data_IF_926454900773
#
_entry.id   IF_926454900773
#
_cell.length_a   1.000
_cell.length_b   1.000
_cell.length_c   1.000
_cell.angle_alpha   90.00
_cell.angle_beta   90.00
_cell.angle_gamma   90.00
#
_symmetry.space_group_name_H-M   'P 1'
#
loop_
_entity.id
_entity.type
_entity.pdbx_description
1 polymer ?
#
# COMPACT_ATOMS: atom_id res chain seq x y z
N UNK A 1 -4.28 -13.88 -3.22
CA UNK A 1 -5.05 -14.97 -2.66
C UNK A 1 -5.69 -15.21 -4.26
N UNK A 2 -5.63 -16.59 -4.30
CA UNK A 2 -7.24 -17.03 -5.56
C UNK A 2 -8.26 -16.83 -5.51
N UNK A 3 -9.07 -16.25 -6.04
CA UNK A 3 -10.33 -15.72 -6.62
C UNK A 3 -11.85 -17.40 -5.60
N UNK A 4 -10.79 -17.93 -5.46
CA UNK A 4 -12.12 -19.51 -5.29
C UNK A 4 -11.39 -19.78 -3.44
N UNK A 5 -10.39 -19.31 -3.46
CA UNK A 5 -9.28 -19.66 -1.75
C UNK A 5 -8.47 -20.99 -2.34
N UNK A 6 -8.39 -21.27 -2.90
CA UNK A 6 -7.49 -22.26 -3.44
C UNK A 6 -7.80 -23.03 -3.51
N UNK A 7 -9.31 -23.35 -3.49
CA UNK A 7 -10.25 -24.69 -3.69
C UNK A 7 -10.29 -25.61 -4.86
N UNK A 8 -9.97 -24.73 -6.07
CA UNK A 8 -9.28 -25.37 -7.61
C UNK A 8 -8.29 -26.15 -7.46
N UNK A 9 -6.98 -25.69 -6.99
CA UNK A 9 -5.69 -25.88 -6.91
C UNK A 9 -5.63 -27.04 -6.01
N UNK A 10 -6.17 -27.15 -5.03
CA UNK A 10 -5.97 -28.03 -3.94
C UNK A 10 -7.39 -29.07 -3.22
N UNK A 11 -7.40 -30.02 -4.02
CA UNK A 11 -8.71 -31.04 -4.16
C UNK A 11 -9.42 -31.14 -2.56
N UNK A 12 -8.44 -31.07 -1.60
CA UNK A 12 -8.51 -31.28 -0.02
C UNK A 12 -9.61 -30.14 0.29
N UNK A 13 -9.04 -29.15 0.14
CA UNK A 13 -9.74 -27.83 0.51
C UNK A 13 -11.55 -27.64 -0.35
N UNK A 14 -12.08 -28.34 0.44
CA UNK A 14 -13.86 -28.47 0.17
C UNK A 14 -14.25 -26.76 0.33
N UNK A 15 -13.71 -26.05 1.04
CA UNK A 15 -14.46 -25.05 2.22
C UNK A 15 -14.46 -23.66 0.54
N UNK A 16 -13.62 -23.35 0.19
CA UNK A 16 -13.01 -22.70 -0.61
C UNK A 16 -13.27 -21.05 -0.07
N UNK A 17 -13.29 -19.44 -1.20
CA UNK A 17 -13.53 -18.46 -0.40
C UNK A 17 -14.53 -18.22 0.48
N UNK A 18 -15.66 -19.31 0.10
CA UNK A 18 -17.07 -18.90 0.96
C UNK A 18 -16.49 -18.99 2.61
N UNK A 19 -15.41 -19.52 3.09
CA UNK A 19 -15.17 -19.43 4.44
C UNK A 19 -13.41 -19.08 4.63
N UNK A 20 -13.39 -17.94 3.85
CA UNK A 20 -12.17 -17.37 4.07
C UNK A 20 -10.37 -18.20 3.77
N UNK A 21 -10.59 -19.02 3.27
CA UNK A 21 -9.20 -19.80 2.79
C UNK A 21 -8.44 -19.58 1.92
N UNK A 22 -7.35 -19.46 1.75
CA UNK A 22 -6.54 -19.14 0.61
C UNK A 22 -5.75 -17.85 0.91
N UNK A 23 -5.87 -17.20 1.77
CA UNK A 23 -5.14 -16.38 2.78
C UNK A 23 -3.36 -16.20 2.28
N UNK A 24 -2.81 -15.05 1.75
CA UNK A 24 -1.17 -15.24 1.68
C UNK A 24 -0.88 -13.37 1.14
N UNK A 25 -0.28 -13.23 2.14
CA UNK A 25 0.35 -12.07 2.16
C UNK A 25 1.83 -11.92 1.98
N UNK A 26 2.80 -10.90 1.98
CA UNK A 26 3.74 -10.24 1.32
C UNK A 26 5.27 -10.80 2.82
N UNK A 27 4.65 -11.09 3.87
CA UNK A 27 5.30 -11.65 5.11
C UNK A 27 5.45 -13.00 4.88
N UNK A 28 5.07 -13.87 3.82
CA UNK A 28 5.11 -15.71 3.88
C UNK A 28 4.71 -16.16 5.15
N UNK A 29 3.36 -15.93 6.02
CA UNK A 29 3.30 -15.97 7.26
C UNK A 29 3.21 -17.54 7.46
N UNK A 30 4.26 -18.28 8.36
CA UNK A 30 3.91 -19.42 8.80
C UNK A 30 2.93 -19.88 10.08
N UNK A 31 2.78 -18.76 11.20
CA UNK A 31 1.88 -18.91 11.79
C UNK A 31 1.60 -17.31 11.79
N UNK A 32 0.15 -17.14 11.85
CA UNK A 32 -0.32 -16.00 12.23
C UNK A 32 -1.02 -15.68 13.43
N UNK A 33 0.18 -14.84 14.35
CA UNK A 33 -0.73 -14.37 15.64
C UNK A 33 -0.53 -12.57 15.95
N UNK A 34 -0.72 -11.79 14.95
CA UNK A 34 -0.17 -10.62 15.31
C UNK A 34 1.13 -9.87 14.74
N UNK A 35 1.31 -8.91 14.21
CA UNK A 35 2.65 -8.47 14.17
C UNK A 35 2.43 -6.51 14.64
N UNK A 36 2.82 -6.22 16.08
CA UNK A 36 3.18 -4.77 16.54
C UNK A 36 2.66 -3.59 16.10
N UNK A 37 0.97 -3.29 15.40
CA UNK A 37 0.53 -2.85 15.09
C UNK A 37 0.70 -1.45 15.24
N UNK A 38 2.22 -1.20 14.49
CA UNK A 38 2.74 0.23 13.93
C UNK A 38 2.96 0.35 12.70
N UNK A 39 2.88 1.43 11.93
CA UNK A 39 3.23 2.26 10.71
C UNK A 39 4.25 3.04 11.41
N UNK A 40 5.33 3.01 10.47
CA UNK A 40 6.88 3.50 10.94
C UNK A 40 6.75 4.78 10.16
N UNK A 41 6.07 6.04 10.44
CA UNK A 41 6.01 7.44 10.80
C UNK A 41 6.67 8.26 11.59
N UNK A 42 8.21 8.26 11.94
CA UNK A 42 8.23 9.05 13.15
C UNK A 42 7.92 9.68 12.87
N UNK A 43 6.97 11.25 13.56
CA UNK A 43 6.65 12.39 14.49
C UNK A 43 4.71 12.38 13.10
N UNK A 44 4.32 11.51 13.18
CA UNK A 44 2.88 11.33 12.67
C UNK A 44 2.44 11.55 13.82
N UNK A 45 1.56 12.49 14.16
CA UNK A 45 0.72 12.50 15.43
C UNK A 45 -0.71 12.15 14.13
N UNK A 46 -1.28 11.29 14.45
CA UNK A 46 -3.08 11.04 13.97
C UNK A 46 -3.65 12.65 14.15
N UNK A 47 -4.01 13.14 13.12
CA UNK A 47 -4.55 14.55 13.55
C UNK A 47 -5.76 14.73 14.35
N UNK A 48 -5.73 14.70 15.82
CA UNK A 48 -7.11 14.76 16.36
C UNK A 48 -7.81 16.01 16.17
N UNK A 49 -9.04 15.71 16.80
CA UNK A 49 -9.49 16.83 16.62
C UNK A 49 -9.73 18.58 16.12
N UNK A 50 -9.90 19.29 15.53
CA UNK A 50 -9.78 20.71 14.88
C UNK A 50 -8.46 20.60 13.94
N UNK A 51 -7.84 19.19 12.94
CA UNK A 51 -6.49 19.24 12.85
C UNK A 51 -7.04 19.27 11.12
N UNK A 52 -5.88 19.09 10.37
CA UNK A 52 -5.76 19.02 8.34
C UNK A 52 -6.85 17.76 8.15
N UNK A 53 -6.59 16.67 8.87
CA UNK A 53 -7.51 15.58 8.92
C UNK A 53 -8.03 14.71 9.88
N UNK A 54 -8.86 15.39 10.56
CA UNK A 54 -9.53 14.63 11.54
C UNK A 54 -9.80 13.85 11.78
N UNK A 55 -9.15 12.70 12.31
CA UNK A 55 -9.49 11.21 12.70
C UNK A 55 -11.01 11.24 13.05
N UNK A 56 -11.48 12.10 14.30
CA UNK A 56 -12.68 11.79 15.05
C UNK A 56 -13.97 11.49 13.74
N UNK A 57 -13.91 12.50 12.65
CA UNK A 57 -14.64 12.77 11.88
C UNK A 57 -14.60 11.34 10.66
N UNK A 58 -15.50 10.91 9.43
CA UNK A 58 -15.58 9.90 8.77
C UNK A 58 -14.95 11.34 7.50
N UNK A 59 -14.32 10.34 7.10
CA UNK A 59 -13.20 10.81 5.54
C UNK A 59 -13.20 9.72 4.78
N UNK A 60 -13.09 10.43 3.51
CA UNK A 60 -12.70 9.03 2.70
C UNK A 60 -11.52 9.58 2.09
N UNK A 61 -10.75 7.89 2.16
CA UNK A 61 -9.31 7.84 1.71
C UNK A 61 -9.10 7.51 0.16
N UNK A 62 -8.56 8.27 -0.71
CA UNK A 62 -8.32 8.30 -2.27
C UNK A 62 -7.21 7.78 -2.14
N UNK A 63 -6.88 6.33 -3.10
CA UNK A 63 -5.29 5.67 -3.96
C UNK A 63 -5.40 5.92 -4.96
N UNK A 64 -4.56 6.43 -5.83
CA UNK A 64 -4.45 6.48 -7.02
C UNK A 64 -3.65 5.60 -7.78
N UNK A 65 -3.36 4.62 -8.23
CA UNK A 65 -2.97 3.71 -9.07
C UNK A 65 -2.31 4.49 -10.50
N UNK A 66 -1.48 4.96 -10.44
CA UNK A 66 -0.39 5.80 -11.79
C UNK A 66 -0.06 5.07 -12.58
N UNK A 67 -0.07 4.52 -13.99
CA UNK A 67 1.10 3.92 -14.70
C UNK A 67 1.40 4.86 -15.99
N UNK A 68 2.58 4.52 -16.59
CA UNK A 68 2.94 5.05 -17.31
C UNK A 68 2.42 4.89 -18.85
N UNK A 69 2.39 6.59 -19.41
CA UNK A 69 1.13 6.63 -20.46
C UNK A 69 -0.18 7.15 -19.75
N UNK A 70 -0.29 7.33 -18.63
CA UNK A 70 -1.89 7.14 -18.27
C UNK A 70 -2.36 5.87 -19.03
N UNK A 71 -2.46 4.64 -19.17
CA UNK A 71 -3.47 3.66 -19.71
C UNK A 71 -3.42 2.65 -18.78
N UNK A 72 -4.43 1.37 -19.04
CA UNK A 72 -4.66 0.36 -18.31
C UNK A 72 -3.90 -0.99 -18.47
N UNK A 73 -2.46 -0.12 -19.51
CA UNK A 73 -1.58 -1.48 -20.03
C UNK A 73 -0.55 -1.25 -19.43
N UNK A 74 -0.20 0.26 -19.10
CA UNK A 74 1.26 0.90 -18.80
C UNK A 74 1.41 0.35 -17.21
N UNK A 75 2.78 0.31 -17.19
CA UNK A 75 3.43 -0.47 -15.54
C UNK A 75 3.29 0.95 -15.10
N UNK A 76 2.55 0.53 -13.54
CA UNK A 76 2.68 1.12 -12.59
C UNK A 76 3.66 1.93 -11.91
N UNK A 77 3.85 3.22 -12.17
CA UNK A 77 4.76 4.07 -11.80
C UNK A 77 4.86 4.76 -10.64
N UNK A 78 3.33 5.30 -9.84
CA UNK A 78 3.24 5.63 -8.51
C UNK A 78 2.20 5.76 -8.25
N UNK A 79 2.16 5.43 -6.73
CA UNK A 79 0.94 5.33 -5.85
C UNK A 79 0.65 6.45 -5.38
N UNK A 80 -0.71 6.84 -5.35
CA UNK A 80 -0.54 8.49 -4.60
C UNK A 80 -1.84 8.36 -3.84
N UNK A 81 -1.89 9.32 -2.95
CA UNK A 81 -2.58 9.28 -1.47
C UNK A 81 -3.29 10.43 -1.65
N UNK A 82 -4.83 10.37 -1.30
CA UNK A 82 -5.39 11.59 -1.23
C UNK A 82 -6.46 11.63 -0.18
N UNK A 83 -6.56 12.60 0.90
CA UNK A 83 -8.48 12.72 1.45
C UNK A 83 -9.42 13.24 1.20
N UNK A 84 -10.64 13.07 1.16
CA UNK A 84 -11.85 13.66 1.06
C UNK A 84 -12.51 13.95 2.58
N UNK A 85 -12.39 14.69 2.77
CA UNK A 85 -13.60 15.23 4.37
C UNK A 85 -14.97 15.61 3.74
N UNK A 86 -16.07 15.66 4.36
CA UNK A 86 -17.12 15.25 4.56
C UNK A 86 -17.79 16.55 4.10
N UNK A 87 -16.91 17.78 4.58
CA UNK A 87 -17.46 19.18 4.34
C UNK A 87 -16.92 19.22 2.30
N UNK A 88 -16.49 18.64 1.73
CA UNK A 88 -15.51 18.36 0.27
C UNK A 88 -14.34 19.16 0.76
N UNK A 89 -13.72 19.01 1.20
CA UNK A 89 -12.35 19.51 1.03
C UNK A 89 -11.39 18.34 1.17
N UNK A 90 -10.78 18.54 -0.42
CA UNK A 90 -9.96 17.77 -0.70
C UNK A 90 -8.60 17.88 0.25
N UNK A 91 -7.96 17.25 0.30
CA UNK A 91 -6.73 16.91 1.22
C UNK A 91 -5.07 16.76 0.71
N UNK A 92 -4.27 16.71 0.18
CA UNK A 92 -3.31 16.24 -0.38
C UNK A 92 -2.47 15.44 1.11
N UNK A 93 -1.63 14.17 0.22
CA UNK A 93 -1.07 13.37 0.97
C UNK A 93 -0.04 14.51 1.75
N UNK A 94 0.46 14.02 3.08
CA UNK A 94 1.72 15.02 3.57
C UNK A 94 2.73 14.79 2.95
N UNK A 95 4.16 15.31 2.87
CA UNK A 95 5.25 14.50 2.33
C UNK A 95 6.46 14.50 3.10
N UNK A 96 7.12 13.59 2.81
CA UNK A 96 7.88 12.92 4.24
C UNK A 96 8.94 14.13 4.79
N UNK A 97 9.07 13.89 5.28
CA UNK A 97 10.27 14.71 6.54
C UNK A 97 10.93 13.80 6.81
N UNK A 98 11.56 12.87 5.90
CA UNK A 98 13.12 12.54 6.16
C UNK A 98 14.24 14.04 5.73
N UNK A 99 15.28 14.14 6.24
CA UNK A 99 16.54 14.22 6.42
C UNK A 99 16.91 13.76 5.07
N UNK A 100 17.71 14.43 4.15
CA UNK A 100 18.37 13.63 2.52
C UNK A 100 18.04 13.50 1.93
N UNK A 101 16.95 13.45 1.63
CA UNK A 101 15.95 13.60 0.40
C UNK A 101 16.13 14.71 -0.65
N UNK A 102 16.56 15.22 -1.41
CA UNK A 102 16.54 15.30 -2.95
C UNK A 102 15.24 16.73 -2.93
N UNK A 103 14.26 16.00 -2.92
CA UNK A 103 12.64 16.32 -3.02
C UNK A 103 11.68 15.61 -1.89
N UNK A 104 11.19 16.96 -1.58
CA UNK A 104 9.85 16.35 -1.15
C UNK A 104 9.10 15.28 -1.89
N UNK A 105 9.00 13.88 -0.91
CA UNK A 105 8.24 13.02 -1.68
C UNK A 105 7.32 12.88 -1.00
N UNK A 106 5.56 12.78 -1.54
CA UNK A 106 4.32 13.04 -1.24
C UNK A 106 3.62 11.57 -1.73
N UNK A 107 3.93 10.73 -2.90
CA UNK A 107 3.69 9.88 -3.50
C UNK A 107 4.60 8.21 -3.15
N UNK A 108 4.57 7.01 -3.62
CA UNK A 108 5.03 6.13 -3.26
C UNK A 108 5.31 5.82 -5.03
N UNK A 109 6.86 6.09 -5.15
CA UNK A 109 7.72 5.63 -6.71
C UNK A 109 8.71 5.19 -6.27
N UNK A 110 9.50 4.04 -7.62
CA UNK A 110 10.74 3.10 -7.70
C UNK A 110 12.08 4.07 -6.88
N UNK A 111 12.03 5.47 -7.30
CA UNK A 111 12.83 6.16 -6.85
C UNK A 111 12.60 6.79 -5.14
N UNK A 112 11.19 7.11 -4.99
CA UNK A 112 11.09 7.56 -3.23
C UNK A 112 11.82 6.22 -2.28
N UNK A 113 11.13 5.01 -2.90
CA UNK A 113 11.46 3.78 -2.09
C UNK A 113 13.38 3.76 -2.18
N UNK A 114 14.08 3.89 -2.97
CA UNK A 114 15.42 4.00 -3.46
C UNK A 114 15.59 4.79 -2.52
N UNK A 115 15.92 6.12 -2.25
CA UNK A 115 16.29 7.10 -1.91
C UNK A 115 15.71 6.91 -0.12
N UNK A 116 14.64 7.06 0.07
CA UNK A 116 14.26 6.56 1.38
C UNK A 116 15.05 5.27 2.19
N UNK A 117 15.38 3.93 1.48
CA UNK A 117 15.88 3.22 1.72
C UNK A 117 17.36 2.79 1.80
N UNK A 118 18.36 4.13 0.92
CA UNK A 118 19.29 4.55 1.16
C UNK A 118 19.70 5.48 2.31
N UNK A 119 18.88 6.23 2.73
CA UNK A 119 18.71 7.51 3.93
C UNK A 119 18.36 6.27 5.16
N UNK A 120 17.59 5.60 5.18
CA UNK A 120 17.58 4.50 6.63
C UNK A 120 18.81 3.56 6.58
N UNK A 121 19.29 2.88 5.76
CA UNK A 121 20.65 2.27 5.34
C UNK A 121 19.63 0.50 5.85
N UNK A 122 18.67 0.62 5.31
CA UNK A 122 17.58 -0.62 5.13
C UNK A 122 18.26 -1.44 3.82
N UNK A 123 17.70 -2.64 3.92
CA UNK A 123 17.80 -3.51 2.65
C UNK A 123 16.95 -3.09 1.94
N UNK A 124 16.95 -3.10 0.70
CA UNK A 124 15.93 -2.45 -0.46
C UNK A 124 15.68 -4.05 -1.29
N UNK A 125 14.71 -5.15 0.06
CA UNK A 125 14.41 -5.92 -1.07
C UNK A 125 13.20 -5.80 -1.76
N UNK A 126 12.52 -4.37 -1.35
CA UNK A 126 11.14 -3.82 -2.64
C UNK A 126 12.05 -3.96 -4.20
N UNK A 127 12.78 -3.05 -4.36
CA UNK A 127 13.42 -3.07 -5.97
C UNK A 127 14.11 -4.76 -6.12
N UNK A 128 14.47 -5.33 -5.19
CA UNK A 128 14.84 -6.92 -5.47
C UNK A 128 13.98 -7.91 -6.11
N UNK A 129 12.68 -7.55 -5.52
CA UNK A 129 11.68 -8.12 -5.79
C UNK A 129 10.61 -7.15 -6.92
N UNK A 130 11.62 -6.47 -7.80
CA UNK A 130 11.05 -5.75 -9.00
C UNK A 130 10.03 -4.47 -8.90
N UNK A 131 10.03 -4.14 -7.66
CA UNK A 131 9.72 -2.82 -7.27
C UNK A 131 8.50 -2.48 -7.65
N UNK A 132 7.77 -1.79 -8.26
CA UNK A 132 6.56 -1.08 -8.30
C UNK A 132 5.84 -1.26 -9.68
N UNK A 133 6.64 -1.83 -10.37
CA UNK A 133 6.58 -3.23 -12.01
C UNK A 133 6.07 -4.23 -11.51
N UNK A 134 6.54 -5.07 -9.89
CA UNK A 134 6.27 -6.56 -10.00
C UNK A 134 5.02 -6.34 -8.97
N UNK A 135 4.74 -4.94 -8.55
CA UNK A 135 3.43 -4.67 -7.85
C UNK A 135 2.24 -4.69 -8.73
N UNK A 136 2.87 -3.63 -10.20
CA UNK A 136 1.68 -3.32 -10.69
C UNK A 136 1.32 -4.81 -11.61
N UNK A 137 2.21 -5.90 -11.59
CA UNK A 137 1.80 -6.53 -12.29
C UNK A 137 1.32 -7.77 -11.73
N UNK A 138 1.45 -7.68 -10.28
CA UNK A 138 0.27 -8.57 -9.26
C UNK A 138 -1.57 -7.59 -9.10
N UNK A 139 -1.29 -6.65 -9.70
CA UNK A 139 -2.24 -5.71 -9.63
C UNK A 139 -3.46 -6.20 -10.79
N UNK A 140 -2.40 -5.96 -11.90
CA UNK A 140 -3.18 -6.59 -13.46
C UNK A 140 -3.47 -8.28 -13.42
N UNK A 141 -3.42 -9.27 -12.38
CA UNK A 141 -4.14 -10.44 -12.36
C UNK A 141 -4.96 -10.12 -11.34
N UNK A 142 -5.13 -9.04 -10.92
CA UNK A 142 -6.49 -9.01 -10.16
C UNK A 142 -6.21 -9.35 -8.44
N UNK A 143 -6.02 -8.61 -7.31
CA UNK A 143 -6.26 -8.61 -5.93
C UNK A 143 -7.54 -8.40 -4.89
N UNK A 144 -7.84 -9.38 -4.19
CA UNK A 144 -8.87 -9.25 -3.11
C UNK A 144 -8.85 -8.94 -2.29
N UNK A 145 -9.98 -7.90 -1.98
CA UNK A 145 -10.18 -7.37 -0.83
C UNK A 145 -10.95 -8.31 0.12
N UNK A 146 -10.32 -8.42 1.29
CA UNK A 146 -11.42 -9.83 2.16
C UNK A 146 -11.10 -8.72 3.84
#
# INVERSE_FOLDING_TARGET
MEQDGGKSKHPSNAAGAKYGTGYCDAKCPKDIKWVEGQANIKGWKADGEGKKLDTSKKFTVITQFITQGNTNKGELIEVRRMYLRQDGTLIQNEPVKVQGLDKKADSLTDKFCQANKDITKDQNSFKEHGGMKAMGQAMKNGMVLS
#
